data_IF_351966465941
#
_entry.id   IF_351966465941
#
_cell.length_a   1.000
_cell.length_b   1.000
_cell.length_c   1.000
_cell.angle_alpha   90.00
_cell.angle_beta   90.00
_cell.angle_gamma   90.00
#
_symmetry.space_group_name_H-M   'P 1'
#
loop_
_entity.id
_entity.type
_entity.pdbx_description
1 polymer ?
#
# COMPACT_ATOMS: atom_id res chain seq x y z
N UNK A 1 -7.31 -75.44 -61.53
CA UNK A 1 -6.69 -77.04 -61.52
C UNK A 1 -5.35 -76.68 -62.14
N UNK A 2 -4.70 -77.65 -61.55
CA UNK A 2 -4.45 -78.37 -60.34
C UNK A 2 -3.14 -78.87 -60.25
N UNK A 3 -2.87 -79.24 -58.73
CA UNK A 3 -1.79 -80.29 -58.59
C UNK A 3 -0.06 -79.69 -58.55
N UNK A 4 -0.28 -80.20 -56.71
CA UNK A 4 0.72 -81.29 -56.25
C UNK A 4 2.25 -81.86 -57.04
N UNK A 5 3.52 -82.34 -56.50
CA UNK A 5 3.57 -82.10 -55.30
C UNK A 5 5.14 -82.02 -55.19
N UNK A 6 6.08 -81.69 -54.34
CA UNK A 6 7.32 -81.93 -53.78
C UNK A 6 8.13 -82.73 -54.08
N UNK A 7 9.51 -82.08 -54.12
CA UNK A 7 11.09 -83.03 -53.51
C UNK A 7 12.25 -82.49 -53.76
N UNK A 8 12.90 -81.90 -53.00
CA UNK A 8 14.19 -81.50 -53.29
C UNK A 8 15.22 -82.07 -51.54
N UNK A 9 15.26 -83.28 -51.15
CA UNK A 9 16.50 -84.05 -51.50
C UNK A 9 18.20 -83.64 -51.18
N UNK A 10 18.12 -84.21 -50.41
CA UNK A 10 19.95 -84.68 -50.39
C UNK A 10 20.24 -83.31 -49.72
N UNK A 11 20.94 -83.65 -48.01
CA UNK A 11 21.79 -83.08 -47.99
C UNK A 11 23.93 -83.46 -48.33
N UNK A 12 24.70 -82.77 -47.83
CA UNK A 12 26.02 -83.55 -47.27
C UNK A 12 27.24 -82.25 -47.67
N UNK A 13 27.70 -82.20 -46.64
CA UNK A 13 28.89 -81.50 -46.39
C UNK A 13 29.31 -81.31 -45.10
N UNK A 14 30.11 -82.53 -44.09
CA UNK A 14 30.47 -82.91 -42.85
C UNK A 14 32.06 -82.57 -42.94
N UNK A 15 32.59 -81.70 -42.14
CA UNK A 15 34.24 -82.40 -41.49
C UNK A 15 34.08 -82.64 -39.86
N UNK A 16 33.82 -84.06 -39.74
CA UNK A 16 34.64 -84.57 -38.36
C UNK A 16 36.04 -84.03 -38.92
N UNK A 17 36.61 -84.28 -37.83
CA UNK A 17 36.45 -84.77 -36.21
C UNK A 17 38.31 -85.16 -35.67
N UNK A 18 38.51 -84.98 -34.49
CA UNK A 18 39.33 -85.90 -33.95
C UNK A 18 39.27 -85.80 -32.30
N UNK A 19 39.10 -87.45 -32.38
CA UNK A 19 39.59 -88.45 -31.08
C UNK A 19 40.79 -88.75 -30.71
N UNK A 20 41.10 -88.25 -29.48
CA UNK A 20 42.36 -89.16 -29.32
C UNK A 20 42.17 -89.43 -27.51
N UNK A 21 42.48 -90.86 -27.01
CA UNK A 21 41.61 -90.85 -25.76
C UNK A 21 42.96 -91.06 -24.70
N UNK A 22 42.45 -91.17 -23.36
CA UNK A 22 43.58 -91.53 -21.75
C UNK A 22 42.28 -91.17 -20.87
N UNK A 23 42.45 -92.26 -20.24
CA UNK A 23 41.22 -92.09 -19.07
C UNK A 23 41.99 -91.77 -17.84
N UNK A 24 42.01 -90.84 -17.24
CA UNK A 24 41.76 -90.85 -15.70
C UNK A 24 40.45 -90.45 -15.25
N UNK A 25 39.59 -91.77 -14.34
CA UNK A 25 38.41 -91.37 -13.70
C UNK A 25 38.45 -90.43 -12.22
N UNK A 26 37.77 -89.33 -12.39
CA UNK A 26 37.39 -89.66 -10.63
C UNK A 26 35.98 -87.77 -11.03
N UNK A 27 35.02 -88.18 -10.77
CA UNK A 27 33.83 -87.11 -10.01
C UNK A 27 33.51 -85.82 -10.94
N UNK A 28 32.10 -86.08 -11.33
CA UNK A 28 30.99 -85.04 -11.55
C UNK A 28 30.29 -85.09 -13.26
N UNK A 29 29.35 -84.51 -13.20
CA UNK A 29 29.35 -83.60 -14.45
C UNK A 29 30.16 -82.33 -15.20
N UNK A 30 30.59 -82.81 -16.33
CA UNK A 30 31.13 -81.86 -16.90
C UNK A 30 31.11 -80.61 -16.65
N UNK A 31 29.93 -79.86 -16.33
CA UNK A 31 29.91 -78.77 -16.07
C UNK A 31 30.42 -78.07 -14.86
N UNK A 32 30.66 -78.85 -13.70
CA UNK A 32 30.88 -79.06 -12.36
C UNK A 32 32.62 -78.93 -11.94
N UNK A 33 33.27 -78.94 -13.05
CA UNK A 33 34.70 -78.94 -13.28
C UNK A 33 35.36 -77.57 -12.59
N UNK A 34 35.86 -77.54 -11.36
CA UNK A 34 36.14 -76.12 -10.66
C UNK A 34 37.78 -76.37 -11.15
N UNK A 35 38.61 -76.48 -11.97
CA UNK A 35 39.71 -76.44 -12.65
C UNK A 35 39.93 -74.78 -12.72
N UNK A 36 38.72 -74.54 -13.75
CA UNK A 36 38.61 -73.17 -14.63
C UNK A 36 38.48 -72.06 -13.17
N UNK A 37 37.93 -72.47 -12.50
CA UNK A 37 36.95 -71.86 -11.55
C UNK A 37 37.91 -70.36 -11.36
N UNK A 38 39.18 -70.37 -10.58
CA UNK A 38 40.14 -69.55 -10.21
C UNK A 38 40.54 -68.31 -11.46
N UNK A 39 40.43 -68.69 -12.75
CA UNK A 39 40.64 -68.28 -13.60
C UNK A 39 39.59 -67.25 -14.04
N UNK A 40 38.16 -67.53 -13.95
CA UNK A 40 37.51 -66.96 -14.58
C UNK A 40 36.89 -65.82 -13.18
N UNK A 41 36.92 -66.50 -11.63
CA UNK A 41 37.32 -65.70 -10.75
C UNK A 41 38.26 -64.55 -10.87
N UNK A 42 39.43 -64.51 -11.31
CA UNK A 42 40.43 -63.35 -11.62
C UNK A 42 39.96 -62.71 -12.93
N UNK A 43 39.38 -62.83 -13.82
CA UNK A 43 38.61 -62.12 -14.60
C UNK A 43 37.76 -61.57 -14.27
N UNK A 44 36.94 -62.21 -13.97
CA UNK A 44 35.61 -60.98 -13.23
C UNK A 44 36.03 -60.33 -12.10
N UNK A 45 37.03 -60.63 -11.10
CA UNK A 45 37.62 -58.84 -9.72
C UNK A 45 38.09 -58.34 -11.05
N UNK A 46 39.33 -58.31 -11.98
CA UNK A 46 39.62 -57.68 -13.18
C UNK A 46 38.59 -56.88 -13.28
N UNK A 47 37.53 -57.26 -14.28
CA UNK A 47 36.62 -55.90 -14.88
C UNK A 47 35.66 -55.90 -13.84
N UNK A 48 35.54 -56.45 -13.33
CA UNK A 48 34.65 -55.57 -12.08
C UNK A 48 35.51 -54.44 -10.93
N UNK A 49 36.52 -54.58 -10.85
CA UNK A 49 37.82 -53.26 -10.41
C UNK A 49 37.66 -52.27 -11.21
N UNK A 50 37.66 -52.58 -12.77
CA UNK A 50 37.86 -51.65 -13.92
C UNK A 50 36.24 -50.78 -13.69
N UNK A 51 35.39 -51.56 -13.81
CA UNK A 51 33.74 -50.75 -14.01
C UNK A 51 33.75 -50.33 -12.71
N UNK A 52 34.08 -50.52 -11.47
CA UNK A 52 34.13 -49.85 -10.03
C UNK A 52 34.85 -49.00 -10.28
N UNK A 53 36.24 -48.65 -10.56
CA UNK A 53 36.82 -47.46 -10.70
C UNK A 53 36.15 -46.41 -11.89
N UNK A 54 35.46 -46.96 -12.53
CA UNK A 54 35.04 -46.25 -13.82
C UNK A 54 33.98 -45.65 -12.95
N UNK A 55 32.68 -46.29 -11.87
CA UNK A 55 31.78 -45.58 -11.38
C UNK A 55 32.25 -44.69 -10.53
N UNK A 56 32.98 -45.13 -9.99
CA UNK A 56 34.16 -43.68 -8.91
C UNK A 56 34.51 -43.18 -9.54
N UNK A 57 34.93 -42.99 -10.94
CA UNK A 57 35.79 -41.35 -11.38
C UNK A 57 34.98 -40.60 -12.13
N UNK A 58 33.89 -41.20 -12.85
CA UNK A 58 32.96 -40.73 -13.61
C UNK A 58 31.40 -40.66 -13.11
N UNK A 59 31.01 -41.62 -12.83
CA UNK A 59 29.16 -41.55 -12.66
C UNK A 59 29.28 -41.22 -11.45
N UNK A 60 29.97 -41.22 -10.42
CA UNK A 60 29.31 -40.72 -8.76
C UNK A 60 29.62 -39.33 -9.12
N UNK A 61 30.65 -38.93 -9.61
CA UNK A 61 31.04 -37.29 -9.80
C UNK A 61 29.92 -36.86 -10.68
N UNK A 62 29.66 -37.60 -11.92
CA UNK A 62 28.65 -36.31 -12.42
C UNK A 62 27.14 -36.63 -11.61
N UNK A 63 26.72 -37.43 -11.09
CA UNK A 63 25.41 -37.03 -10.14
C UNK A 63 25.54 -36.60 -9.40
N UNK A 64 26.73 -36.37 -8.62
CA UNK A 64 27.37 -35.57 -6.96
C UNK A 64 26.86 -34.05 -7.57
N UNK A 65 27.73 -33.66 -8.71
CA UNK A 65 27.88 -32.86 -9.56
C UNK A 65 26.40 -32.37 -9.49
N UNK A 66 25.23 -32.47 -10.23
CA UNK A 66 23.89 -32.84 -10.10
C UNK A 66 23.31 -32.10 -8.84
N UNK A 67 23.62 -33.10 -8.29
CA UNK A 67 22.50 -32.47 -7.14
C UNK A 67 23.19 -31.47 -6.15
N UNK A 68 24.87 -31.16 -6.22
CA UNK A 68 25.27 -30.12 -5.60
C UNK A 68 24.92 -28.65 -6.49
N UNK A 69 25.02 -28.82 -7.70
CA UNK A 69 23.71 -27.62 -8.93
C UNK A 69 22.63 -27.26 -8.25
N UNK A 70 22.09 -28.39 -7.87
CA UNK A 70 20.28 -28.44 -7.72
C UNK A 70 20.03 -27.60 -5.94
N UNK A 71 21.01 -27.80 -5.34
CA UNK A 71 21.02 -27.62 -4.24
C UNK A 71 21.45 -26.07 -4.13
N UNK A 72 22.71 -25.80 -4.86
CA UNK A 72 22.93 -24.19 -4.58
C UNK A 72 21.93 -23.34 -4.88
N UNK A 73 21.35 -24.13 -6.57
CA UNK A 73 20.11 -23.50 -7.05
C UNK A 73 19.39 -23.01 -6.24
N UNK A 74 18.90 -23.89 -5.29
CA UNK A 74 17.51 -24.50 -4.27
C UNK A 74 17.85 -23.08 -3.55
N UNK A 75 19.09 -23.05 -2.72
CA UNK A 75 19.63 -22.58 -1.82
C UNK A 75 19.96 -20.90 -1.45
N UNK A 76 19.99 -20.58 -3.28
CA UNK A 76 20.13 -19.03 -3.80
C UNK A 76 18.72 -18.79 -3.99
N UNK A 77 18.34 -19.17 -4.71
CA UNK A 77 16.70 -19.42 -5.01
C UNK A 77 16.01 -18.84 -3.59
N UNK A 78 16.15 -19.42 -2.51
CA UNK A 78 15.84 -19.36 -0.97
C UNK A 78 16.28 -18.25 -0.77
N UNK A 79 17.30 -17.85 -0.74
CA UNK A 79 18.15 -16.73 -0.21
C UNK A 79 17.39 -15.41 -1.01
N UNK A 80 17.48 -15.64 -2.12
CA UNK A 80 17.26 -14.14 -3.03
C UNK A 80 15.66 -13.64 -2.46
N UNK A 81 14.70 -15.29 -2.64
CA UNK A 81 13.32 -14.78 -2.02
C UNK A 81 13.43 -14.26 -0.66
N UNK A 82 14.15 -14.59 0.39
CA UNK A 82 14.21 -13.97 1.70
C UNK A 82 14.81 -12.37 1.25
N UNK A 83 15.69 -11.97 0.84
CA UNK A 83 15.70 -10.94 0.32
C UNK A 83 14.85 -10.38 -0.10
N UNK A 84 14.33 -10.43 -1.14
CA UNK A 84 13.15 -10.06 -1.76
C UNK A 84 12.12 -9.81 -0.74
N UNK A 85 11.57 -10.52 -0.06
CA UNK A 85 10.57 -10.59 1.18
C UNK A 85 11.31 -9.87 2.26
N UNK A 86 12.26 -8.91 2.77
CA UNK A 86 13.09 -8.44 4.37
C UNK A 86 12.96 -6.80 3.35
N UNK A 87 13.39 -6.49 2.05
CA UNK A 87 13.01 -5.88 1.31
C UNK A 87 11.82 -4.88 0.83
N UNK A 88 10.80 -5.84 1.03
CA UNK A 88 9.68 -5.49 0.93
C UNK A 88 8.78 -5.27 1.94
N UNK A 89 9.03 -6.22 3.13
CA UNK A 89 8.80 -6.11 4.74
C UNK A 89 9.32 -4.56 4.75
N UNK A 90 10.49 -4.17 4.57
CA UNK A 90 11.32 -2.87 5.04
C UNK A 90 10.36 -1.44 4.24
N UNK A 91 10.09 -1.71 3.12
CA UNK A 91 9.66 -0.95 2.22
C UNK A 91 7.94 -0.63 3.05
N UNK A 92 6.95 -1.51 2.84
CA UNK A 92 6.07 -1.20 3.79
C UNK A 92 6.06 -0.85 5.29
N UNK A 93 7.13 -0.95 5.63
CA UNK A 93 6.56 -0.17 6.97
C UNK A 93 7.43 1.17 6.71
N UNK A 94 8.27 1.60 6.10
CA UNK A 94 8.46 3.25 6.00
C UNK A 94 7.32 3.40 5.09
N UNK A 95 6.65 2.83 4.13
CA UNK A 95 5.37 3.64 3.35
C UNK A 95 4.29 3.85 4.86
N UNK A 96 4.29 2.63 5.32
CA UNK A 96 2.85 2.74 6.51
C UNK A 96 3.71 3.53 7.24
N UNK A 97 4.72 4.03 7.92
CA UNK A 97 4.92 5.22 8.99
C UNK A 97 5.06 6.63 7.87
N UNK A 98 5.52 6.78 6.49
CA UNK A 98 4.77 8.01 6.09
C UNK A 98 3.78 8.43 6.04
N UNK A 99 2.34 7.35 5.80
CA UNK A 99 1.30 7.45 5.48
C UNK A 99 0.31 7.82 7.13
N UNK A 100 1.29 7.26 8.31
CA UNK A 100 1.04 7.79 9.39
C UNK A 100 1.60 9.01 9.76
N UNK A 101 2.45 9.73 8.95
CA UNK A 101 2.70 11.19 9.41
C UNK A 101 2.16 11.72 8.77
N UNK A 102 2.23 11.67 7.22
CA UNK A 102 1.09 12.59 6.76
C UNK A 102 -0.31 12.55 6.64
N UNK A 103 -1.12 12.28 7.20
CA UNK A 103 -2.40 12.20 8.05
C UNK A 103 -1.95 12.58 9.50
N UNK A 104 -1.51 12.58 10.25
CA UNK A 104 -1.19 13.41 11.18
C UNK A 104 -1.26 14.82 10.84
N UNK A 105 -0.17 14.68 10.35
CA UNK A 105 0.19 16.84 9.15
C UNK A 105 -1.43 17.19 9.09
N UNK A 106 -1.46 16.01 7.99
CA UNK A 106 -2.81 16.95 7.32
C UNK A 106 -3.94 17.19 8.41
N UNK A 107 -3.87 16.10 9.80
CA UNK A 107 -5.13 16.27 10.88
C UNK A 107 -4.35 17.54 11.31
N UNK A 108 -3.55 18.01 12.30
CA UNK A 108 -2.94 19.42 12.60
C UNK A 108 -2.92 20.69 11.41
N UNK A 109 -2.71 20.37 10.47
CA UNK A 109 -2.75 21.63 9.37
C UNK A 109 -4.89 22.07 9.35
N UNK A 110 -5.80 20.91 9.40
CA UNK A 110 -6.87 21.26 9.38
C UNK A 110 -7.27 21.30 10.71
N UNK A 111 -6.79 21.01 11.79
CA UNK A 111 -7.06 21.80 13.27
C UNK A 111 -6.73 23.19 12.82
N UNK A 112 -5.27 23.81 12.52
CA UNK A 112 -4.63 24.93 12.78
C UNK A 112 -5.61 25.84 11.96
N UNK A 113 -5.70 25.32 10.72
CA UNK A 113 -6.34 26.13 9.84
C UNK A 113 -8.08 26.55 10.49
N UNK A 114 -8.60 25.51 10.80
CA UNK A 114 -9.84 25.76 11.94
C UNK A 114 -9.87 26.84 12.93
N UNK A 115 -8.59 26.92 14.05
CA UNK A 115 -8.69 27.49 15.08
C UNK A 115 -8.22 28.78 14.31
N UNK A 116 -7.24 28.91 13.18
CA UNK A 116 -7.21 30.58 13.07
C UNK A 116 -8.65 31.05 12.35
N UNK A 117 -9.30 30.54 11.37
CA UNK A 117 -10.21 30.99 10.83
C UNK A 117 -11.11 31.33 11.97
N UNK A 118 -11.48 31.08 13.04
CA UNK A 118 -12.41 31.07 14.04
C UNK A 118 -11.65 32.26 14.82
N UNK A 119 -10.75 32.51 14.66
CA UNK A 119 -9.74 33.72 15.59
C UNK A 119 -9.94 34.97 14.91
N UNK A 120 -9.98 34.26 13.45
CA UNK A 120 -10.47 35.48 12.30
C UNK A 120 -11.93 36.11 12.37
N UNK A 121 -12.84 35.20 12.15
CA UNK A 121 -13.67 35.27 12.62
C UNK A 121 -14.31 36.15 14.05
N UNK A 122 -14.10 35.55 15.33
CA UNK A 122 -14.49 36.48 16.26
C UNK A 122 -14.02 37.80 16.04
N UNK A 123 -12.42 38.11 15.75
CA UNK A 123 -11.79 39.54 15.48
C UNK A 123 -12.55 40.22 14.46
N UNK A 124 -13.40 39.70 13.39
CA UNK A 124 -14.00 40.53 13.09
C UNK A 124 -15.47 40.97 13.16
N UNK A 125 -16.15 39.88 13.59
CA UNK A 125 -17.71 39.95 14.70
C UNK A 125 -17.33 41.33 15.83
N UNK A 126 -16.19 41.07 16.38
CA UNK A 126 -15.94 41.98 17.66
C UNK A 126 -15.76 43.59 17.18
N UNK A 127 -15.32 43.41 15.52
CA UNK A 127 -15.05 44.58 15.19
C UNK A 127 -15.99 45.50 14.59
N UNK A 128 -17.05 44.93 13.82
CA UNK A 128 -18.15 44.91 13.24
C UNK A 128 -19.17 45.27 14.75
N UNK A 129 -18.82 44.99 15.73
CA UNK A 129 -20.02 44.78 17.16
C UNK A 129 -19.63 46.28 17.51
N UNK A 130 -18.61 46.82 17.47
CA UNK A 130 -18.08 47.73 17.98
C UNK A 130 -18.38 48.91 16.88
N UNK A 131 -18.46 48.71 15.49
CA UNK A 131 -18.96 49.79 14.41
C UNK A 131 -20.45 49.99 15.01
N UNK A 132 -20.99 48.91 14.88
CA UNK A 132 -22.56 49.03 14.82
C UNK A 132 -22.71 49.17 16.36
N UNK A 133 -22.29 49.26 17.49
CA UNK A 133 -22.51 50.36 18.72
C UNK A 133 -22.55 51.87 18.10
N UNK A 134 -21.24 51.85 17.79
CA UNK A 134 -21.05 53.58 17.64
C UNK A 134 -22.03 54.15 16.83
N UNK A 135 -21.93 53.37 15.73
CA UNK A 135 -23.65 53.84 14.39
C UNK A 135 -24.86 53.88 15.29
N UNK A 136 -24.70 53.14 16.30
CA UNK A 136 -26.04 52.91 17.13
C UNK A 136 -25.76 54.35 18.01
N UNK A 137 -25.03 54.23 18.27
CA UNK A 137 -24.87 55.68 19.69
C UNK A 137 -24.65 56.94 19.08
N UNK A 138 -24.52 57.32 17.64
CA UNK A 138 -24.34 58.04 16.95
C UNK A 138 -25.82 58.69 16.41
N UNK A 139 -26.98 57.40 16.18
CA UNK A 139 -28.35 57.81 15.79
C UNK A 139 -28.79 58.02 16.53
N UNK A 140 -28.80 57.26 17.94
CA UNK A 140 -29.27 57.76 19.13
C UNK A 140 -29.56 59.53 19.64
N UNK A 141 -28.23 59.87 19.27
CA UNK A 141 -27.61 61.16 19.87
C UNK A 141 -28.06 62.04 18.81
N UNK A 142 -28.16 61.93 17.30
CA UNK A 142 -29.40 62.70 16.25
C UNK A 142 -30.62 62.39 16.55
N UNK A 143 -30.85 61.67 16.53
CA UNK A 143 -32.57 61.04 17.13
C UNK A 143 -33.15 62.08 18.40
N UNK A 144 -32.15 62.26 19.82
CA UNK A 144 -32.21 63.06 20.71
C UNK A 144 -32.23 64.33 20.23
N UNK A 145 -31.40 65.08 19.81
CA UNK A 145 -31.01 66.43 18.86
C UNK A 145 -32.19 66.99 18.57
N UNK A 146 -32.70 66.07 17.49
CA UNK A 146 -33.61 66.00 16.50
C UNK A 146 -35.53 66.63 17.26
N UNK A 147 -35.21 66.09 18.41
CA UNK A 147 -36.55 65.73 19.49
C UNK A 147 -36.42 66.55 20.07
N UNK A 148 -34.90 67.60 21.01
CA UNK A 148 -35.22 68.59 21.55
C UNK A 148 -35.43 69.51 20.33
N UNK A 149 -34.83 69.77 19.15
CA UNK A 149 -35.49 70.70 18.42
C UNK A 149 -37.22 71.43 17.88
N UNK A 150 -37.22 69.87 17.35
CA UNK A 150 -39.02 70.00 17.16
C UNK A 150 -38.97 70.06 18.54
N UNK A 151 -39.48 69.63 19.61
CA UNK A 151 -40.04 70.75 21.19
C UNK A 151 -39.67 71.34 20.80
N UNK A 152 -38.63 72.43 20.91
CA UNK A 152 -38.20 73.90 21.33
C UNK A 152 -39.17 74.77 19.94
N UNK A 153 -39.41 74.22 18.80
CA UNK A 153 -40.13 75.16 17.35
C UNK A 153 -41.71 74.73 17.53
N UNK A 154 -41.86 73.26 18.82
CA UNK A 154 -43.50 73.46 19.10
C UNK A 154 -43.72 74.60 20.00
N UNK A 155 -42.95 74.65 21.21
CA UNK A 155 -42.63 75.58 22.15
C UNK A 155 -42.65 77.11 21.39
N UNK A 156 -42.31 77.87 20.80
CA UNK A 156 -42.05 78.53 20.03
C UNK A 156 -43.24 79.14 19.22
N UNK A 157 -43.85 77.93 18.71
CA UNK A 157 -45.02 77.86 17.76
C UNK A 157 -46.14 78.47 18.64
N UNK A 158 -46.23 77.50 19.67
CA UNK A 158 -47.73 77.66 20.92
C UNK A 158 -47.30 79.60 21.66
N UNK A 159 -46.03 79.99 21.39
CA UNK A 159 -45.82 80.60 22.59
C UNK A 159 -45.97 82.30 21.62
N UNK A 160 -46.27 81.86 20.01
CA UNK A 160 -46.31 82.79 18.83
C UNK A 160 -48.29 82.78 19.00
N UNK A 161 -48.61 81.33 18.42
CA UNK A 161 -50.36 81.28 18.44
C UNK A 161 -50.67 81.75 19.66
N UNK A 162 -50.25 81.52 21.09
CA UNK A 162 -50.60 82.24 22.02
C UNK A 162 -50.47 83.50 22.19
N UNK A 163 -49.66 84.49 21.70
CA UNK A 163 -49.59 85.52 21.73
C UNK A 163 -50.60 86.19 20.42
N UNK A 164 -50.36 85.94 19.81
CA UNK A 164 -51.52 86.59 18.55
C UNK A 164 -53.05 85.92 19.21
N UNK A 165 -53.92 84.93 19.96
CA UNK A 165 -54.81 84.46 20.42
C UNK A 165 -54.94 86.04 21.46
N UNK A 166 -53.91 86.14 22.64
CA UNK A 166 -54.23 87.08 23.40
C UNK A 166 -54.38 88.73 22.74
N UNK A 167 -53.64 89.03 21.57
CA UNK A 167 -53.64 90.02 21.04
C UNK A 167 -55.05 91.12 20.20
N UNK A 168 -55.56 89.68 19.55
CA UNK A 168 -57.15 89.89 19.38
C UNK A 168 -58.37 89.96 20.20
N UNK A 169 -57.50 89.17 21.53
CA UNK A 169 -59.10 89.16 22.47
C UNK A 169 -58.88 90.47 23.45
N UNK A 170 -57.76 90.81 23.60
CA UNK A 170 -57.56 91.96 24.65
C UNK A 170 -56.74 93.76 23.99
N UNK A 171 -56.70 93.47 22.93
CA UNK A 171 -56.76 94.41 21.67
C UNK A 171 -54.95 95.06 21.91
N UNK A 172 -54.32 94.44 22.64
CA UNK A 172 -52.64 94.62 23.53
C UNK A 172 -52.01 93.66 23.37
N UNK A 173 -50.60 93.90 22.72
CA UNK A 173 -49.72 92.86 22.34
C UNK A 173 -49.02 92.06 23.84
N UNK A 174 -49.32 91.31 24.38
CA UNK A 174 -48.87 90.48 25.24
C UNK A 174 -47.12 90.09 25.21
N UNK A 175 -45.93 90.79 25.97
CA UNK A 175 -44.88 90.96 25.83
C UNK A 175 -44.39 89.57 26.12
N UNK A 176 -42.96 89.31 25.72
CA UNK A 176 -42.26 88.28 25.44
C UNK A 176 -42.24 87.54 26.81
N UNK A 177 -42.28 88.56 27.55
CA UNK A 177 -41.55 88.01 29.17
C UNK A 177 -43.14 88.08 30.08
N UNK A 178 -44.18 88.10 29.72
CA UNK A 178 -45.67 87.66 30.38
C UNK A 178 -46.04 86.35 29.62
N UNK A 179 -45.69 85.67 28.04
CA UNK A 179 -46.10 84.83 27.85
C UNK A 179 -44.87 83.54 27.81
N UNK A 180 -43.46 83.95 28.21
CA UNK A 180 -43.06 82.80 29.13
C UNK A 180 -43.23 82.61 30.65
N UNK A 181 -43.73 84.08 31.23
CA UNK A 181 -44.01 83.38 32.87
C UNK A 181 -45.05 82.39 32.77
N UNK A 182 -46.32 82.53 31.61
CA UNK A 182 -47.32 82.15 31.91
C UNK A 182 -46.84 80.45 31.18
N UNK A 183 -45.93 79.58 30.99
CA UNK A 183 -45.96 78.34 30.41
C UNK A 183 -45.34 77.78 31.28
N UNK A 184 -44.56 77.86 32.77
CA UNK A 184 -45.02 76.75 34.11
C UNK A 184 -43.46 76.15 33.60
#
# INVERSE_FOLDING_TARGET
>A
MPAEPGHEAAAVGAHEGAAAAGEHAEGGLPQFDFSWWPGQIAWFLIIFFLVLAFMRLFAVPKVGGTIDAREGKIAGDIADARRMKDEADAQAQVAAAEAAQARAAAQKVGAEARAKAQAEIAARLAEEEAKLAATGAQAEARIAKAREAAMTNVAGIAADTAGAIVQKLTGKSATAAELAAAKG
#
